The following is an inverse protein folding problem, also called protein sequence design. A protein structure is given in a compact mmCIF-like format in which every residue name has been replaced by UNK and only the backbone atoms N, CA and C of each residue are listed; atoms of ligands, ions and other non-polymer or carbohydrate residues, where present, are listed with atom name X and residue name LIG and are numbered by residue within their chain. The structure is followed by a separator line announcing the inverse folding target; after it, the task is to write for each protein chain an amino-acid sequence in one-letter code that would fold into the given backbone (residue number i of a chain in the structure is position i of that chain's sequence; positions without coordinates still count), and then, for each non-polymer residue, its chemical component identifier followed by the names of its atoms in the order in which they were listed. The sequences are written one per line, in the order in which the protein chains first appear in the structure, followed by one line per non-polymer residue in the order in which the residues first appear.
data_IF_575885768405
#
_entry.id   IF_575885768405
#
_cell.length_a   1.000
_cell.length_b   1.000
_cell.length_c   1.000
_cell.angle_alpha   90.00
_cell.angle_beta   90.00
_cell.angle_gamma   90.00
#
_symmetry.space_group_name_H-M   'P 1'
#
loop_
_entity.id
_entity.type
_entity.pdbx_description
1 polymer ?
#
# COMPACT_ATOMS: atom_id res chain seq x y z
N UNK A 1 -41.08 -10.42 -14.13
CA UNK A 1 -40.43 -11.00 -13.31
C UNK A 1 -39.56 -9.61 -12.46
N UNK A 2 -40.15 -10.59 -11.02
CA UNK A 2 -40.25 -9.43 -9.80
C UNK A 2 -38.01 -9.52 -10.04
N UNK A 3 -37.48 -8.24 -10.08
CA UNK A 3 -36.13 -8.43 -9.84
C UNK A 3 -35.94 -8.35 -7.91
N UNK A 4 -35.17 -9.35 -7.52
CA UNK A 4 -34.45 -9.20 -6.49
C UNK A 4 -34.51 -8.16 -5.53
N UNK A 5 -34.27 -7.74 -4.58
CA UNK A 5 -34.53 -6.36 -3.61
C UNK A 5 -32.93 -6.66 -3.84
N UNK A 6 -31.90 -7.66 -3.10
CA UNK A 6 -30.58 -7.41 -3.51
C UNK A 6 -29.86 -6.96 -4.96
N UNK A 7 -30.48 -7.39 -5.98
CA UNK A 7 -30.49 -6.95 -7.84
C UNK A 7 -30.85 -5.08 -8.03
N UNK A 8 -31.69 -4.79 -7.42
CA UNK A 8 -31.76 -3.72 -6.91
C UNK A 8 -31.06 -2.84 -6.04
N UNK A 9 -30.94 -3.01 -5.13
CA UNK A 9 -29.50 -2.39 -4.36
C UNK A 9 -28.07 -2.26 -4.84
N UNK A 10 -27.42 -3.43 -5.88
CA UNK A 10 -26.71 -3.49 -6.08
C UNK A 10 -26.29 -2.71 -7.82
N UNK A 11 -27.40 -2.40 -8.34
CA UNK A 11 -27.82 -1.32 -9.33
C UNK A 11 -27.76 0.52 -9.08
N UNK A 12 -28.36 0.35 -7.59
CA UNK A 12 -28.35 1.59 -7.58
C UNK A 12 -27.13 1.96 -6.99
N UNK A 13 -26.30 1.14 -5.95
CA UNK A 13 -24.66 1.30 -5.49
C UNK A 13 -23.87 1.66 -7.07
N UNK A 14 -23.96 1.03 -7.99
CA UNK A 14 -23.14 0.91 -9.21
C UNK A 14 -23.23 2.62 -9.69
N UNK A 15 -24.58 2.37 -9.89
CA UNK A 15 -25.24 3.99 -10.81
C UNK A 15 -24.00 5.38 -9.92
N UNK A 16 -24.31 5.05 -8.05
CA UNK A 16 -23.34 5.89 -7.08
C UNK A 16 -21.93 6.25 -7.22
N UNK A 17 -21.28 4.70 -7.86
CA UNK A 17 -20.37 4.73 -7.85
C UNK A 17 -19.90 5.47 -9.24
N UNK A 18 -20.58 4.76 -10.30
CA UNK A 18 -20.45 5.49 -11.98
C UNK A 18 -20.28 7.09 -11.68
N UNK A 19 -21.19 7.83 -11.05
CA UNK A 19 -21.33 9.32 -10.96
C UNK A 19 -20.47 9.78 -10.52
N UNK A 20 -20.05 9.40 -8.80
CA UNK A 20 -18.73 10.06 -8.10
C UNK A 20 -17.40 9.67 -8.72
N UNK A 21 -17.26 8.46 -9.55
CA UNK A 21 -16.51 8.72 -10.74
C UNK A 21 -16.11 9.94 -11.59
N UNK A 22 -17.58 9.71 -12.72
CA UNK A 22 -17.94 10.76 -13.07
C UNK A 22 -17.38 12.35 -12.82
N UNK A 23 -17.89 12.79 -11.04
CA UNK A 23 -17.52 14.06 -10.50
C UNK A 23 -15.30 13.72 -10.54
N UNK A 24 -15.31 12.84 -9.72
CA UNK A 24 -14.09 12.77 -9.61
C UNK A 24 -12.87 12.87 -10.88
N UNK A 25 -13.43 12.06 -12.05
CA UNK A 25 -13.18 12.66 -13.62
C UNK A 25 -13.12 14.10 -14.07
N UNK A 26 -13.95 14.67 -13.81
CA UNK A 26 -13.70 16.46 -14.14
C UNK A 26 -12.89 16.87 -13.37
N UNK A 27 -13.05 16.56 -12.06
CA UNK A 27 -11.97 17.26 -11.19
C UNK A 27 -10.44 17.18 -11.22
N UNK A 28 -9.75 16.01 -11.69
CA UNK A 28 -8.75 15.80 -11.59
C UNK A 28 -7.57 16.47 -12.20
N UNK A 29 -8.16 17.91 -13.10
CA UNK A 29 -6.74 18.64 -13.71
C UNK A 29 -6.39 19.70 -12.53
N UNK A 30 -7.47 19.63 -11.34
CA UNK A 30 -7.07 21.00 -10.30
C UNK A 30 -7.19 20.00 -9.01
N UNK A 31 -6.68 18.37 -8.98
CA UNK A 31 -6.18 17.96 -7.90
C UNK A 31 -5.32 16.75 -8.15
N UNK A 32 -4.51 17.23 -9.72
CA UNK A 32 -3.63 16.31 -9.30
C UNK A 32 -2.42 16.70 -10.66
N UNK A 33 -1.07 17.00 -10.33
CA UNK A 33 -0.23 16.77 -10.94
C UNK A 33 0.44 15.75 -11.96
N UNK A 34 -0.20 14.48 -11.76
CA UNK A 34 0.26 13.38 -12.71
C UNK A 34 -0.74 12.95 -12.61
N UNK A 35 -1.31 11.83 -12.93
CA UNK A 35 -2.40 11.05 -12.76
C UNK A 35 -2.53 9.74 -14.22
N UNK A 36 -1.54 8.56 -14.15
CA UNK A 36 -1.96 7.94 -15.21
C UNK A 36 -2.77 6.33 -14.24
N UNK A 37 -3.56 6.51 -15.37
CA UNK A 37 -4.62 4.89 -15.27
C UNK A 37 -4.30 3.76 -16.11
N UNK A 38 -4.21 2.63 -15.56
CA UNK A 38 -3.90 1.27 -16.60
C UNK A 38 -4.75 0.23 -15.95
N UNK A 39 -5.17 -0.59 -17.20
CA UNK A 39 -6.30 -1.37 -17.02
C UNK A 39 -5.44 -2.87 -17.17
N UNK A 40 -5.30 -3.42 -15.90
CA UNK A 40 -4.16 -4.61 -15.62
C UNK A 40 -5.20 -5.89 -16.61
N UNK A 41 -4.36 -6.85 -17.16
CA UNK A 41 -5.12 -8.27 -17.43
C UNK A 41 -5.77 -8.88 -16.13
N UNK A 42 -5.33 -9.02 -15.11
CA UNK A 42 -6.28 -9.19 -14.07
C UNK A 42 -5.45 -8.33 -12.85
N UNK A 43 -6.54 -8.08 -12.12
CA UNK A 43 -6.40 -7.82 -10.61
C UNK A 43 -5.11 -7.65 -9.77
N UNK A 44 -4.28 -7.20 -9.29
CA UNK A 44 -3.08 -7.26 -8.15
C UNK A 44 -3.57 -7.10 -6.58
N UNK A 45 -3.55 -8.00 -5.74
CA UNK A 45 -3.59 -7.88 -4.93
C UNK A 45 -2.30 -6.95 -4.12
N UNK A 46 -1.43 -6.58 -4.86
CA UNK A 46 -0.06 -6.34 -3.74
C UNK A 46 0.34 -5.04 -5.03
N UNK A 47 1.11 -4.12 -4.27
CA UNK A 47 1.75 -2.90 -5.00
C UNK A 47 2.74 -2.46 -3.72
N UNK A 48 4.42 -2.72 -5.00
CA UNK A 48 5.40 -2.13 -4.20
C UNK A 48 6.43 -1.02 -5.38
N UNK A 49 6.58 -0.09 -5.08
CA UNK A 49 8.22 0.15 -5.72
C UNK A 49 9.12 0.02 -5.37
N UNK A 50 9.88 -0.69 -6.67
CA UNK A 50 11.63 -1.11 -6.93
C UNK A 50 12.32 0.52 -6.36
N UNK A 51 13.21 0.36 -5.65
CA UNK A 51 13.95 1.15 -4.97
C UNK A 51 15.11 1.60 -6.16
N UNK A 52 15.02 1.11 -7.40
CA UNK A 52 15.99 1.19 -8.56
C UNK A 52 15.29 2.47 -9.32
N UNK A 53 15.75 3.60 -9.79
CA UNK A 53 15.38 4.29 -10.58
C UNK A 53 16.31 4.61 -11.99
N UNK A 54 16.34 4.94 -13.20
CA UNK A 54 17.21 5.13 -14.46
C UNK A 54 16.61 6.01 -14.37
N UNK A 55 17.82 7.31 -14.49
CA UNK A 55 17.07 8.81 -15.06
C UNK A 55 18.21 8.69 -16.50
N UNK A 56 17.09 9.09 -17.90
CA UNK A 56 17.69 9.26 -18.71
C UNK A 56 17.97 10.62 -19.28
N UNK A 57 18.94 10.81 -20.42
CA UNK A 57 19.22 12.09 -20.44
C UNK A 57 18.19 13.01 -20.82
N UNK A 58 17.04 12.11 -20.94
CA UNK A 58 15.29 12.60 -21.58
C UNK A 58 14.41 12.67 -20.30
N UNK A 59 13.70 13.96 -20.63
CA UNK A 59 12.77 14.11 -19.27
C UNK A 59 12.03 13.10 -19.02
N UNK A 60 12.40 11.79 -18.54
CA UNK A 60 11.58 10.61 -18.05
C UNK A 60 12.64 9.72 -17.42
N UNK A 61 12.33 10.10 -16.55
CA UNK A 61 13.10 8.94 -15.45
C UNK A 61 12.14 7.53 -15.49
N UNK A 62 13.10 6.46 -15.23
CA UNK A 62 12.05 4.61 -15.36
C UNK A 62 12.43 4.33 -14.24
N UNK A 63 11.18 3.66 -13.73
CA UNK A 63 10.89 3.40 -12.12
C UNK A 63 10.01 1.82 -12.45
N UNK A 64 10.20 1.08 -11.31
CA UNK A 64 9.64 -0.40 -11.74
C UNK A 64 8.78 -0.76 -10.43
N UNK A 65 7.61 -1.28 -10.60
CA UNK A 65 6.86 -1.61 -9.70
C UNK A 65 6.97 -2.92 -9.75
N UNK A 66 6.60 -4.04 -8.74
CA UNK A 66 6.01 -5.17 -8.26
C UNK A 66 4.52 -5.86 -7.95
N UNK A 67 3.91 -6.17 -8.77
CA UNK A 67 2.37 -6.42 -8.64
C UNK A 67 2.67 -7.89 -8.68
N UNK A 68 1.35 -8.47 -8.69
CA UNK A 68 0.64 -9.93 -8.88
C UNK A 68 -0.41 -10.14 -9.91
N UNK A 69 -0.84 -10.90 -10.38
CA UNK A 69 -2.07 -11.22 -10.60
C UNK A 69 -3.35 -12.76 -9.79
N UNK A 70 -4.31 -12.22 -9.83
CA UNK A 70 -5.21 -12.74 -8.85
C UNK A 70 -6.26 -13.51 -9.73
N UNK A 71 -6.03 -14.46 -10.59
CA UNK A 71 -6.92 -15.60 -10.78
C UNK A 71 -7.11 -16.96 -10.25
N UNK A 72 -8.49 -17.16 -10.93
CA UNK A 72 -8.47 -19.12 -10.34
C UNK A 72 -8.69 -19.78 -11.87
N UNK A 73 -8.63 -19.02 -13.17
CA UNK A 73 -8.84 -19.82 -14.23
C UNK A 73 -7.54 -19.94 -15.32
N UNK A 74 -6.50 -19.13 -14.50
CA UNK A 74 -5.42 -18.95 -15.21
C UNK A 74 -4.29 -19.08 -14.33
N UNK A 75 -2.85 -19.36 -15.50
CA UNK A 75 -1.34 -18.96 -14.89
C UNK A 75 -1.20 -17.79 -13.61
N UNK A 76 -1.25 -17.78 -12.75
CA UNK A 76 -1.00 -16.98 -12.21
C UNK A 76 0.72 -16.11 -11.95
N UNK A 77 0.87 -14.98 -11.57
CA UNK A 77 2.15 -14.50 -12.09
C UNK A 77 3.04 -13.65 -11.32
N UNK A 78 3.98 -13.64 -10.53
CA UNK A 78 4.63 -12.04 -10.19
C UNK A 78 5.26 -11.70 -11.26
N UNK A 79 5.12 -9.91 -11.11
CA UNK A 79 4.73 -9.47 -12.35
C UNK A 79 6.28 -8.17 -11.77
N UNK A 80 7.08 -7.56 -12.69
CA UNK A 80 7.74 -6.61 -12.66
C UNK A 80 7.21 -5.77 -14.16
N UNK A 81 6.98 -4.35 -13.50
CA UNK A 81 6.02 -3.60 -14.29
C UNK A 81 7.65 -2.39 -14.87
N UNK A 82 7.74 -1.91 -15.64
CA UNK A 82 8.54 -0.82 -15.48
C UNK A 82 7.83 0.75 -16.47
N UNK A 83 7.62 1.71 -15.46
CA UNK A 83 7.12 2.80 -15.79
C UNK A 83 7.68 3.74 -15.58
N UNK A 84 7.63 4.82 -16.93
CA UNK A 84 7.99 6.03 -17.10
C UNK A 84 7.01 7.36 -16.73
N UNK A 85 7.98 8.31 -15.84
CA UNK A 85 7.73 9.15 -15.84
C UNK A 85 8.08 10.14 -15.97
N UNK A 86 7.52 11.52 -16.20
CA UNK A 86 8.14 12.46 -16.67
C UNK A 86 9.23 13.32 -15.50
N UNK A 87 10.31 13.74 -15.60
CA UNK A 87 10.79 14.07 -14.56
C UNK A 87 10.72 15.92 -14.15
N UNK A 88 10.24 16.74 -15.20
CA UNK A 88 9.63 18.03 -15.03
C UNK A 88 8.14 17.71 -14.75
N UNK A 89 7.47 18.55 -13.77
CA UNK A 89 5.65 18.62 -13.85
C UNK A 89 5.32 19.04 -15.00
N UNK A 90 4.78 18.96 -15.85
CA UNK A 90 3.91 19.05 -17.04
C UNK A 90 3.23 20.12 -16.69
N UNK A 91 3.39 21.56 -17.05
CA UNK A 91 3.02 22.99 -17.37
C UNK A 91 0.84 22.30 -17.25
N UNK A 92 0.30 22.69 -16.27
CA UNK A 92 -1.07 22.29 -16.89
C UNK A 92 -1.37 23.14 -18.13
N UNK A 93 -1.66 22.32 -19.28
CA UNK A 93 -2.23 22.90 -20.71
C UNK A 93 -3.74 23.09 -20.67
N UNK A 94 -4.49 24.20 -20.15
CA UNK A 94 -5.54 24.11 -20.20
C UNK A 94 -6.24 24.54 -21.82
N UNK A 95 -5.12 24.11 -23.24
CA UNK A 95 -5.88 23.61 -24.00
C UNK A 95 -6.60 22.55 -24.70
N UNK A 96 -5.83 21.32 -23.52
CA UNK A 96 -6.48 19.93 -23.79
C UNK A 96 -7.15 20.03 -23.12
N UNK A 97 -8.35 20.60 -22.34
CA UNK A 97 -9.70 20.40 -21.88
C UNK A 97 -10.67 20.82 -22.93
N UNK A 98 -11.62 19.65 -23.43
CA UNK A 98 -12.80 19.14 -24.22
C UNK A 98 -13.91 20.05 -23.58
N UNK A 99 -14.20 21.31 -23.58
CA UNK A 99 -15.12 21.91 -23.59
C UNK A 99 -16.88 21.36 -23.55
N UNK A 100 -16.88 20.47 -24.55
CA UNK A 100 -17.93 20.09 -24.93
C UNK A 100 -18.47 19.08 -24.58
N UNK A 101 -17.11 17.59 -23.93
CA UNK A 101 -17.60 16.40 -23.85
C UNK A 101 -17.13 16.85 -21.94
N UNK A 102 -17.28 18.10 -21.36
CA UNK A 102 -16.64 18.29 -19.96
C UNK A 102 -15.02 17.14 -19.52
N UNK A 103 -14.42 16.79 -20.07
CA UNK A 103 -13.80 16.09 -20.26
C UNK A 103 -12.08 16.44 -20.07
N UNK A 104 -11.33 16.29 -19.43
CA UNK A 104 -9.64 16.65 -19.96
C UNK A 104 -9.04 15.62 -20.87
N UNK A 105 -8.95 15.98 -22.18
CA UNK A 105 -8.95 15.07 -22.97
C UNK A 105 -7.44 14.21 -23.26
N UNK A 106 -7.14 13.41 -22.11
CA UNK A 106 -6.21 12.41 -21.92
C UNK A 106 -5.40 12.89 -20.46
N UNK A 107 -4.95 12.48 -19.74
CA UNK A 107 -3.86 13.10 -19.24
C UNK A 107 -2.66 11.78 -19.96
N UNK A 108 -2.61 11.95 -21.19
CA UNK A 108 -1.93 11.87 -22.10
C UNK A 108 -0.79 12.53 -22.16
N UNK A 109 0.40 12.01 -21.22
CA UNK A 109 1.78 12.20 -21.42
C UNK A 109 2.25 11.82 -22.11
N UNK A 110 2.78 12.29 -23.46
CA UNK A 110 3.00 11.41 -24.54
C UNK A 110 4.22 10.05 -24.14
N UNK A 111 4.90 10.74 -22.75
CA UNK A 111 6.07 10.18 -22.33
C UNK A 111 5.98 9.08 -21.33
N UNK A 112 4.58 9.02 -21.06
CA UNK A 112 4.28 7.80 -19.48
C UNK A 112 3.68 6.83 -20.47
N UNK A 113 4.29 5.80 -20.16
CA UNK A 113 4.71 4.33 -20.70
C UNK A 113 4.81 3.60 -19.49
N UNK A 114 3.73 2.90 -19.40
CA UNK A 114 3.57 1.30 -18.31
C UNK A 114 3.58 -0.06 -19.29
N UNK A 115 4.88 -0.81 -19.17
CA UNK A 115 5.25 -1.74 -19.69
C UNK A 115 5.64 -3.23 -18.71
N UNK A 116 5.00 -4.29 -18.60
CA UNK A 116 5.23 -5.27 -17.73
C UNK A 116 6.90 -6.09 -18.67
N UNK A 117 7.77 -6.14 -18.03
CA UNK A 117 8.53 -6.49 -18.35
C UNK A 117 9.15 -8.03 -18.10
N UNK A 118 8.32 -8.24 -16.96
CA UNK A 118 8.64 -9.75 -16.61
C UNK A 118 7.37 -10.28 -16.02
N UNK A 119 6.72 -11.64 -16.14
CA UNK A 119 6.11 -12.33 -16.09
C UNK A 119 6.67 -13.65 -15.13
N UNK A 120 6.75 -14.16 -14.25
CA UNK A 120 7.10 -15.01 -13.43
C UNK A 120 5.85 -15.91 -13.40
N UNK A 121 5.98 -17.38 -13.48
CA UNK A 121 4.92 -18.52 -12.67
C UNK A 121 4.63 -18.10 -11.36
N UNK A 122 3.47 -18.28 -10.61
CA UNK A 122 3.55 -17.99 -9.68
C UNK A 122 2.21 -19.12 -8.89
N UNK A 123 2.59 -20.34 -7.70
CA UNK A 123 1.76 -21.01 -7.32
C UNK A 123 0.61 -20.44 -7.09
N UNK A 124 -0.96 -20.05 -7.39
CA UNK A 124 -1.86 -19.73 -6.48
C UNK A 124 -2.11 -18.12 -7.22
N UNK A 125 -2.60 -17.14 -6.75
CA UNK A 125 -2.94 -15.66 -6.29
C UNK A 125 -1.37 -15.41 -5.47
N UNK A 126 -1.17 -13.73 -5.82
CA UNK A 126 -0.29 -13.28 -4.88
C UNK A 126 -0.53 -12.58 -3.97
N UNK A 127 -0.73 -13.04 -2.67
CA UNK A 127 -1.74 -12.53 -2.02
C UNK A 127 -0.67 -10.79 -1.00
N UNK A 128 0.68 -11.21 -1.33
CA UNK A 128 1.22 -10.28 -1.02
C UNK A 128 2.60 -10.15 -1.78
N UNK A 129 3.37 -9.63 -1.76
CA UNK A 129 4.85 -9.25 -2.64
C UNK A 129 5.65 -8.39 -2.26
N UNK A 130 6.85 -8.74 -1.75
CA UNK A 130 7.84 -7.64 -0.78
C UNK A 130 9.34 -7.99 -1.18
N UNK A 131 10.03 -6.76 -2.17
CA UNK A 131 11.57 -6.69 -1.78
C UNK A 131 11.97 -6.77 -0.84
N UNK A 132 13.65 -7.76 -0.69
CA UNK A 132 14.78 -7.69 0.74
C UNK A 132 15.18 -6.01 0.27
N UNK A 133 15.33 -5.09 1.65
CA UNK A 133 15.74 -3.88 1.25
C UNK A 133 17.06 -3.88 0.96
N UNK A 134 18.10 -4.86 1.76
CA UNK A 134 19.59 -5.32 1.26
C UNK A 134 19.77 -5.59 -0.32
N UNK A 135 18.63 -6.45 -0.72
CA UNK A 135 19.21 -6.81 -2.19
C UNK A 135 17.35 -7.00 -2.97
N UNK A 136 17.39 -5.47 -3.88
CA UNK A 136 15.97 -5.73 -4.05
C UNK A 136 16.21 -6.56 -5.05
N UNK A 137 16.31 -7.28 -5.72
CA UNK A 137 16.55 -8.33 -6.78
C UNK A 137 16.03 -9.71 -5.93
N UNK A 138 15.81 -9.46 -4.57
CA UNK A 138 15.34 -10.38 -3.66
C UNK A 138 13.51 -10.23 -3.38
N UNK A 139 12.59 -11.45 -4.29
CA UNK A 139 11.37 -10.95 -3.69
C UNK A 139 10.35 -12.08 -3.14
N UNK A 140 10.08 -11.77 -1.90
CA UNK A 140 9.13 -12.70 -1.14
C UNK A 140 7.75 -12.50 -1.11
N UNK A 141 7.18 -13.67 -1.87
CA UNK A 141 5.45 -13.50 -2.09
C UNK A 141 4.86 -14.45 -0.77
N UNK A 142 3.85 -14.14 -0.84
CA UNK A 142 2.53 -14.95 -0.13
C UNK A 142 1.75 -15.69 -1.07
N UNK A 143 1.69 -16.67 -0.86
CA UNK A 143 0.75 -17.74 -1.45
C UNK A 143 -0.55 -18.37 -0.75
N UNK A 144 -1.42 -18.79 -1.40
CA UNK A 144 -2.59 -18.90 -1.23
C UNK A 144 -2.39 -20.21 0.00
N UNK A 145 -1.71 -21.06 -0.34
CA UNK A 145 -1.26 -22.99 0.46
C UNK A 145 -0.74 -22.79 1.75
N UNK A 146 0.02 -21.29 2.23
CA UNK A 146 0.56 -20.76 3.05
C UNK A 146 2.10 -20.73 3.04
N UNK A 147 2.59 -21.22 2.07
CA UNK A 147 4.17 -21.02 2.04
C UNK A 147 4.22 -19.82 1.69
N UNK A 148 5.71 -19.30 1.82
CA UNK A 148 6.31 -17.94 1.33
C UNK A 148 7.26 -18.29 0.27
N UNK A 149 7.09 -17.62 -1.12
CA UNK A 149 8.23 -18.31 -1.88
C UNK A 149 9.11 -17.11 -1.66
N UNK A 150 10.60 -17.35 -2.42
CA UNK A 150 11.23 -16.31 -2.57
C UNK A 150 12.08 -16.15 -4.13
N UNK A 151 11.93 -15.09 -5.26
CA UNK A 151 12.67 -15.11 -6.03
C UNK A 151 13.63 -14.17 -6.35
N UNK A 152 14.84 -14.92 -6.66
CA UNK A 152 15.73 -13.59 -7.28
C UNK A 152 15.57 -13.61 -8.70
N UNK A 153 14.33 -12.22 -9.27
CA UNK A 153 13.45 -12.19 -9.90
C UNK A 153 14.59 -11.89 -11.52
N UNK A 154 15.96 -11.32 -11.46
CA UNK A 154 16.71 -11.21 -12.48
C UNK A 154 17.15 -12.77 -13.03
N UNK A 155 17.08 -13.56 -12.05
CA UNK A 155 17.66 -15.09 -12.74
C UNK A 155 16.46 -16.05 -13.52
N UNK A 156 15.36 -15.26 -13.45
CA UNK A 156 14.34 -15.79 -14.36
C UNK A 156 13.96 -15.06 -15.54
N UNK A 157 13.57 -16.06 -16.06
CA UNK A 157 13.35 -15.54 -18.21
C UNK A 157 12.27 -14.69 -17.70
N UNK A 158 12.52 -13.32 -18.08
CA UNK A 158 11.23 -12.45 -18.74
C UNK A 158 9.95 -12.88 -19.06
N UNK A 159 9.75 -13.78 -19.98
CA UNK A 159 8.67 -14.51 -20.05
C UNK A 159 8.75 -16.23 -19.66
N UNK A 160 8.09 -16.38 -18.49
CA UNK A 160 8.07 -17.81 -18.04
C UNK A 160 7.57 -18.60 -19.14
N UNK A 161 8.07 -19.91 -19.48
CA UNK A 161 7.86 -20.99 -20.50
C UNK A 161 6.37 -21.61 -19.68
N UNK A 162 4.76 -21.59 -21.06
CA UNK A 162 3.73 -21.97 -20.24
C UNK A 162 3.96 -23.31 -19.88
N UNK A 163 4.86 -24.54 -19.89
CA UNK A 163 4.87 -25.77 -19.76
C UNK A 163 5.65 -25.69 -18.64
N UNK A 164 6.23 -24.93 -17.84
CA UNK A 164 7.13 -25.03 -16.38
C UNK A 164 6.40 -24.49 -15.45
N UNK A 165 5.78 -24.60 -14.36
CA UNK A 165 4.95 -24.50 -13.49
C UNK A 165 5.67 -23.39 -12.58
N UNK A 166 5.45 -23.03 -10.93
CA UNK A 166 6.04 -22.12 -10.12
C UNK A 166 7.60 -22.80 -9.86
N UNK A 167 8.70 -22.18 -10.42
CA UNK A 167 9.93 -22.73 -9.50
C UNK A 167 10.89 -21.44 -8.75
N UNK A 168 10.34 -21.28 -7.63
CA UNK A 168 11.09 -20.43 -6.45
C UNK A 168 12.32 -20.81 -6.26
N UNK A 169 13.45 -19.77 -6.34
CA UNK A 169 14.54 -20.20 -5.63
C UNK A 169 14.96 -21.02 -4.03
N UNK A 170 13.92 -20.44 -3.40
CA UNK A 170 13.37 -21.02 -2.35
C UNK A 170 11.91 -20.98 -1.82
N UNK A 171 11.27 -22.09 -1.02
CA UNK A 171 10.14 -22.51 -0.56
C UNK A 171 10.60 -22.08 1.06
N UNK A 172 9.74 -21.11 1.50
CA UNK A 172 9.86 -21.24 3.24
C UNK A 172 8.26 -21.91 3.88
N UNK A 173 8.68 -22.28 4.83
CA UNK A 173 7.48 -23.40 5.28
C UNK A 173 7.11 -23.76 6.41
N UNK A 174 6.26 -23.48 7.15
CA UNK A 174 5.53 -23.24 8.68
C UNK A 174 3.97 -23.09 8.77
N UNK A 175 3.73 -21.77 7.94
CA UNK A 175 1.85 -22.04 7.89
C UNK A 175 1.36 -22.94 7.35
N UNK A 176 0.26 -22.86 8.08
CA UNK A 176 -0.68 -23.94 7.62
C UNK A 176 -1.73 -23.27 7.09
N UNK A 177 -2.04 -22.17 6.99
CA UNK A 177 -2.99 -21.45 5.90
C UNK A 177 -2.23 -20.61 5.46
N UNK A 178 -3.47 -19.95 4.35
CA UNK A 178 -2.72 -18.61 4.07
C UNK A 178 -2.61 -17.08 4.65
N UNK A 179 -2.32 -16.29 4.28
CA UNK A 179 -2.55 -14.97 4.91
C UNK A 179 -1.69 -13.52 3.96
N UNK A 180 -1.47 -12.56 4.39
CA UNK A 180 -1.28 -11.10 3.66
C UNK A 180 0.23 -10.78 4.44
N UNK A 181 0.22 -10.58 5.86
CA UNK A 181 1.37 -9.81 6.15
C UNK A 181 2.84 -10.42 6.12
N UNK A 182 3.74 -9.77 5.42
CA UNK A 182 4.77 -10.18 4.80
C UNK A 182 5.91 -8.99 5.22
N UNK A 183 6.84 -9.08 5.85
CA UNK A 183 7.66 -7.63 6.39
C UNK A 183 9.61 -8.02 6.68
N UNK A 184 10.42 -7.91 5.53
CA UNK A 184 11.33 -8.04 5.72
C UNK A 184 12.04 -6.96 6.86
N UNK A 185 13.26 -7.99 7.26
CA UNK A 185 13.71 -6.94 8.41
C UNK A 185 14.91 -5.29 7.39
N UNK A 186 14.97 -4.37 8.08
CA UNK A 186 15.85 -3.65 7.15
C UNK A 186 17.07 -3.69 7.59
N UNK A 187 17.66 -3.83 9.07
CA UNK A 187 19.06 -3.91 9.92
C UNK A 187 19.56 -5.59 9.90
N UNK A 188 18.78 -6.69 10.16
CA UNK A 188 19.41 -8.26 9.89
C UNK A 188 18.93 -8.58 8.36
N UNK A 189 19.96 -8.59 7.55
CA UNK A 189 19.90 -9.19 6.32
C UNK A 189 18.91 -10.65 6.10
N UNK A 190 18.37 -11.19 5.22
CA UNK A 190 17.88 -12.21 5.06
C UNK A 190 17.05 -12.62 5.97
N UNK A 191 16.08 -11.52 7.15
CA UNK A 191 15.13 -11.85 8.39
C UNK A 191 13.99 -11.66 7.19
N UNK A 192 12.91 -12.54 7.10
CA UNK A 192 11.70 -12.13 6.93
C UNK A 192 10.68 -12.97 7.78
N UNK A 193 9.80 -11.93 8.29
CA UNK A 193 8.34 -12.33 9.06
C UNK A 193 7.32 -12.20 8.12
N UNK A 194 6.18 -13.58 8.62
CA UNK A 194 5.17 -13.30 7.76
C UNK A 194 3.78 -13.74 8.59
N UNK A 195 2.78 -13.22 8.93
CA UNK A 195 1.34 -13.67 9.25
C UNK A 195 0.54 -14.39 8.61
N UNK A 196 -0.35 -14.63 9.30
CA UNK A 196 -1.14 -15.48 8.69
C UNK A 196 -2.55 -16.03 9.34
N UNK A 197 -3.64 -16.51 8.63
CA UNK A 197 -4.72 -17.18 9.03
C UNK A 197 -4.71 -18.70 10.08
N UNK A 198 -3.71 -18.95 10.38
CA UNK A 198 -3.44 -19.66 11.08
C UNK A 198 -2.93 -19.49 12.51
N UNK A 199 -3.06 -18.26 12.81
CA UNK A 199 -3.06 -17.84 14.14
C UNK A 199 -1.47 -17.51 14.46
N UNK A 200 -0.56 -17.46 13.70
CA UNK A 200 0.86 -17.77 14.01
C UNK A 200 1.46 -16.71 13.03
N UNK A 201 2.56 -16.14 13.85
CA UNK A 201 4.00 -15.61 12.55
C UNK A 201 4.64 -16.17 12.54
N UNK A 202 5.26 -16.41 11.60
CA UNK A 202 6.72 -17.02 11.14
C UNK A 202 7.76 -16.09 11.07
N UNK A 203 8.92 -16.36 11.35
CA UNK A 203 10.23 -15.53 11.57
C UNK A 203 11.03 -16.82 10.43
N UNK A 204 12.12 -16.22 9.30
CA UNK A 204 12.66 -17.29 8.63
C UNK A 204 14.06 -16.40 8.55
N UNK A 205 14.67 -17.34 8.50
CA UNK A 205 16.36 -16.55 7.85
C UNK A 205 17.16 -17.26 6.60
N UNK A 206 17.04 -16.60 5.54
CA UNK A 206 17.15 -16.91 4.24
C UNK A 206 18.47 -17.23 3.95
N UNK A 207 19.22 -16.80 4.86
CA UNK A 207 20.52 -17.00 4.64
C UNK A 207 21.23 -18.54 5.35
N UNK A 208 20.14 -19.27 6.19
CA UNK A 208 20.65 -20.78 6.41
C UNK A 208 20.19 -21.77 5.26
N UNK A 209 21.33 -22.59 5.88
CA UNK A 209 21.07 -23.86 4.70
C UNK A 209 20.21 -24.70 4.57
N UNK A 210 19.23 -24.76 3.58
CA UNK A 210 18.19 -25.13 3.25
C UNK A 210 18.38 -26.86 3.80
N UNK A 211 17.23 -27.66 3.82
CA UNK A 211 17.19 -29.02 4.70
C UNK A 211 17.60 -29.87 3.45
N UNK A 212 16.26 -29.79 2.19
CA UNK A 212 16.39 -30.09 1.08
C UNK A 212 16.50 -29.39 -0.59
N UNK A 213 17.52 -28.69 -0.15
CA UNK A 213 18.36 -27.79 -1.68
C UNK A 213 17.31 -26.43 -1.92
N UNK A 214 15.98 -26.61 -1.52
CA UNK A 214 15.21 -25.28 -1.60
C UNK A 214 14.20 -24.97 -0.77
N UNK A 215 13.79 -25.93 0.33
CA UNK A 215 12.63 -25.37 1.41
C UNK A 215 13.46 -24.75 2.91
N UNK A 216 13.47 -24.42 3.16
CA UNK A 216 13.61 -23.38 4.71
C UNK A 216 11.97 -23.84 5.87
N UNK A 217 12.31 -24.14 6.91
CA UNK A 217 11.52 -24.72 7.97
C UNK A 217 11.75 -22.92 8.81
N UNK A 218 10.53 -22.68 9.36
CA UNK A 218 10.73 -21.44 9.94
C UNK A 218 11.71 -21.64 11.31
N UNK A 219 12.83 -20.62 11.30
CA UNK A 219 13.16 -20.49 12.63
C UNK A 219 12.80 -19.88 14.01
N UNK A 220 11.47 -19.61 13.93
CA UNK A 220 10.42 -19.19 15.04
C UNK A 220 9.16 -18.99 14.33
N UNK A 221 8.38 -19.49 15.31
CA UNK A 221 6.70 -19.09 15.16
C UNK A 221 6.35 -18.74 16.56
N UNK A 222 5.87 -17.67 16.43
CA UNK A 222 5.07 -16.59 17.50
C UNK A 222 3.75 -16.89 17.52
N UNK A 223 3.07 -17.23 18.80
CA UNK A 223 1.39 -17.64 18.52
C UNK A 223 0.58 -17.38 19.97
N UNK A 224 0.95 -16.11 19.74
CA UNK A 224 -0.17 -15.53 21.18
C UNK A 224 -1.54 -14.38 20.77
N UNK A 225 -1.52 -14.09 19.67
CA UNK A 225 -3.01 -13.84 18.92
C UNK A 225 -3.67 -15.24 18.88
N UNK A 226 -5.08 -14.97 19.09
CA UNK A 226 -5.82 -16.05 19.51
C UNK A 226 -7.32 -15.98 17.76
N UNK A 227 -7.22 -14.87 16.78
CA UNK A 227 -7.63 -15.04 16.09
C UNK A 227 -6.80 -15.14 14.50
N UNK A 228 -6.93 -14.84 13.17
CA UNK A 228 -6.25 -14.99 12.11
C UNK A 228 -5.21 -13.40 12.13
N UNK A 229 -3.83 -13.52 12.21
CA UNK A 229 -2.82 -12.41 11.67
C UNK A 229 -2.99 -11.85 10.90
N UNK A 230 -3.45 -10.82 11.15
CA UNK A 230 -3.61 -9.99 9.54
C UNK A 230 -2.58 -9.28 8.91
N UNK A 231 -1.74 -8.46 9.79
CA UNK A 231 -0.35 -8.11 9.24
C UNK A 231 1.01 -7.79 10.43
N UNK A 232 2.06 -7.67 9.87
CA UNK A 232 3.18 -7.86 10.60
C UNK A 232 4.26 -6.72 10.38
N UNK A 233 5.44 -6.27 11.19
CA UNK A 233 5.67 -5.48 10.47
C UNK A 233 7.13 -5.14 11.62
N UNK A 234 8.36 -5.03 10.42
CA UNK A 234 9.79 -4.96 11.67
C UNK A 234 9.90 -3.74 12.40
N UNK A 235 10.44 -3.34 12.90
CA UNK A 235 10.53 -1.72 13.64
C UNK A 235 11.16 -1.44 12.44
N UNK A 236 11.75 -0.48 12.42
CA UNK A 236 12.75 0.13 11.40
C UNK A 236 14.13 0.82 11.84
N UNK A 237 14.09 0.96 13.17
CA UNK A 237 15.39 0.81 13.80
C UNK A 237 15.98 0.28 14.97
N UNK A 238 15.02 -0.82 15.35
CA UNK A 238 15.14 -1.90 16.15
C UNK A 238 15.27 -3.33 15.42
N UNK A 239 16.16 -3.58 14.91
CA UNK A 239 15.77 -5.13 14.14
C UNK A 239 15.51 -6.31 15.18
N UNK A 240 15.75 -6.12 16.42
CA UNK A 240 14.80 -7.37 17.31
C UNK A 240 13.17 -7.09 17.13
N UNK A 241 13.09 -5.79 17.08
CA UNK A 241 11.49 -5.31 17.26
C UNK A 241 10.65 -6.01 16.60
N UNK A 242 9.63 -6.03 16.43
CA UNK A 242 8.30 -6.49 15.53
C UNK A 242 6.86 -6.29 15.29
N UNK A 243 6.05 -5.59 15.39
CA UNK A 243 4.28 -5.49 15.62
C UNK A 243 3.75 -6.63 15.11
N UNK A 244 2.38 -7.13 15.27
CA UNK A 244 1.73 -7.76 14.64
C UNK A 244 0.45 -7.50 15.01
N UNK A 245 -1.08 -7.62 14.27
CA UNK A 245 -2.03 -6.75 14.26
C UNK A 245 -2.87 -8.13 13.77
N UNK A 246 -4.11 -8.47 14.33
CA UNK A 246 -5.41 -9.13 14.30
C UNK A 246 -6.51 -8.88 14.11
N UNK A 247 -7.18 -9.93 14.10
CA UNK A 247 -9.17 -10.23 14.42
C UNK A 247 -9.71 -10.21 15.63
N UNK A 248 -8.52 -10.92 16.39
CA UNK A 248 -8.59 -10.07 17.71
C UNK A 248 -8.45 -8.75 18.55
N UNK A 249 -8.24 -7.82 17.85
CA UNK A 249 -8.46 -6.24 17.89
C UNK A 249 -7.20 -5.87 18.73
N UNK A 250 -5.98 -6.67 18.56
CA UNK A 250 -5.05 -6.38 19.41
C UNK A 250 -4.01 -5.65 18.58
N UNK A 251 -2.89 -5.06 18.93
CA UNK A 251 -1.82 -4.37 18.58
C UNK A 251 -0.86 -5.15 19.59
N UNK A 252 -0.04 -6.39 19.25
CA UNK A 252 1.67 -6.68 19.89
C UNK A 252 2.22 -6.66 19.49
N UNK A 253 3.42 -6.29 20.32
CA UNK A 253 5.13 -5.40 20.03
C UNK A 253 5.45 -6.87 20.93
N UNK A 254 6.56 -7.27 19.71
CA UNK A 254 7.16 -8.56 19.97
C UNK A 254 9.13 -8.45 20.36
N UNK A 255 9.53 -9.15 20.77
CA UNK A 255 11.22 -8.88 20.71
C UNK A 255 11.76 -10.07 20.62
N UNK A 256 12.45 -11.07 19.51
CA UNK A 256 13.21 -11.62 18.84
C UNK A 256 13.90 -12.22 20.14
N UNK A 257 14.65 -11.72 20.61
CA UNK A 257 15.66 -12.42 21.60
C UNK A 257 14.72 -13.22 23.23
N UNK A 258 13.60 -12.72 22.92
CA UNK A 258 13.08 -13.52 23.95
C UNK A 258 12.49 -15.02 23.88
N UNK A 259 12.95 -15.98 24.94
CA UNK A 259 12.72 -17.79 24.57
C UNK A 259 11.11 -17.40 24.43
N UNK A 260 10.18 -17.04 25.34
CA UNK A 260 8.91 -17.29 25.32
C UNK A 260 8.34 -16.55 23.75
N UNK A 261 8.07 -17.10 23.15
CA UNK A 261 7.16 -17.14 21.87
C UNK A 261 5.84 -16.79 21.82
N UNK A 262 5.11 -17.22 23.04
CA UNK A 262 3.70 -17.27 23.05
C UNK A 262 3.28 -15.86 24.05
N UNK A 263 4.39 -15.45 24.76
CA UNK A 263 3.97 -13.48 25.30
C UNK A 263 4.70 -12.67 25.00
N UNK A 264 3.60 -11.64 23.92
CA UNK A 264 4.33 -10.37 23.52
C UNK A 264 5.26 -9.51 24.90
N UNK A 265 5.76 -8.83 24.19
CA UNK A 265 6.30 -7.72 25.34
C UNK A 265 5.63 -6.63 25.44
N UNK A 266 4.40 -6.41 24.55
CA UNK A 266 3.78 -5.71 24.96
C UNK A 266 2.37 -5.82 24.08
N UNK A 267 1.35 -5.37 24.49
CA UNK A 267 -0.46 -5.79 23.72
C UNK A 267 -1.32 -4.84 24.35
N UNK A 268 -2.11 -4.39 23.38
CA UNK A 268 -2.97 -3.59 23.32
C UNK A 268 -4.26 -4.08 22.77
N UNK A 269 -5.21 -3.51 23.13
CA UNK A 269 -6.87 -3.63 22.78
C UNK A 269 -6.85 -2.40 21.84
N UNK A 270 -6.43 -2.49 20.44
CA UNK A 270 -6.13 -1.54 19.63
C UNK A 270 -7.12 -0.82 18.89
N UNK A 271 -8.19 -1.57 18.88
CA UNK A 271 -9.55 -1.29 17.89
C UNK A 271 -10.67 -1.49 18.54
N UNK A 272 -12.18 -1.28 18.02
CA UNK A 272 -12.88 -2.01 18.42
C UNK A 272 -13.48 -3.23 17.51
N UNK A 273 -12.71 -3.19 16.51
CA UNK A 273 -12.79 -4.00 15.17
C UNK A 273 -11.54 -4.86 15.04
N UNK A 274 -11.28 -5.52 14.22
CA UNK A 274 -10.35 -6.36 13.36
C UNK A 274 -8.96 -5.05 12.83
N UNK A 275 -8.48 -5.96 13.59
CA UNK A 275 -6.77 -5.03 13.13
C UNK A 275 -6.25 -5.47 11.85
N UNK A 276 -6.53 -4.67 10.74
CA UNK A 276 -5.94 -5.16 9.27
C UNK A 276 -4.78 -5.08 9.26
N UNK A 277 -4.21 -3.84 9.07
CA UNK A 277 -2.73 -3.64 8.90
C UNK A 277 -1.72 -2.19 9.93
N UNK A 278 -0.42 -2.52 9.92
CA UNK A 278 0.00 -1.33 11.37
C UNK A 278 1.53 -1.27 10.04
N UNK A 279 1.68 -0.30 10.73
CA UNK A 279 3.11 0.74 10.05
C UNK A 279 3.89 1.46 11.24
N UNK A 280 5.42 0.86 11.09
CA UNK A 280 5.74 1.75 11.88
C UNK A 280 6.31 3.31 11.21
N UNK A 281 6.42 4.35 11.90
CA UNK A 281 6.85 5.66 11.25
C UNK A 281 8.70 5.44 10.59
N UNK A 282 9.09 6.10 9.48
CA UNK A 282 10.64 6.05 9.58
C UNK A 282 11.35 6.84 10.31
N UNK A 283 10.49 8.00 10.15
CA UNK A 283 11.47 8.85 11.27
C UNK A 283 11.77 8.80 12.77
N UNK A 284 10.47 8.47 13.21
CA UNK A 284 10.18 8.28 14.69
C UNK A 284 10.25 7.00 15.56
N UNK A 285 10.75 6.35 16.04
CA UNK A 285 11.48 4.98 16.52
C UNK A 285 10.40 5.11 17.51
N UNK A 286 9.44 5.85 18.36
CA UNK A 286 8.26 5.84 19.20
C UNK A 286 6.97 5.49 18.24
N UNK A 287 6.50 6.08 17.02
CA UNK A 287 5.32 5.86 16.93
C UNK A 287 5.01 4.81 15.63
N UNK A 288 3.76 4.31 15.87
CA UNK A 288 3.40 3.20 15.39
C UNK A 288 1.91 3.61 14.75
N UNK A 289 1.31 3.53 13.11
CA UNK A 289 -0.05 3.42 13.42
C UNK A 289 -0.96 2.08 12.43
N UNK A 290 -1.77 2.15 13.26
CA UNK A 290 -2.87 0.92 12.76
C UNK A 290 -4.42 1.35 12.20
N UNK A 291 -4.73 0.67 10.95
CA UNK A 291 -5.81 0.24 10.67
C UNK A 291 -7.01 -0.55 10.44
N UNK A 292 -7.90 -0.77 11.03
CA UNK A 292 -8.77 -1.23 11.52
C UNK A 292 -10.47 -1.46 10.77
N UNK A 293 -10.84 -2.54 11.03
CA UNK A 293 -12.45 -2.90 10.49
C UNK A 293 -13.26 -1.67 10.87
N UNK A 294 -12.99 -1.02 12.02
CA UNK A 294 -13.84 0.26 12.68
C UNK A 294 -13.93 1.60 12.11
N UNK A 295 -13.28 1.46 11.01
CA UNK A 295 -13.46 2.43 9.76
C UNK A 295 -12.42 3.73 10.30
N UNK A 296 -11.45 3.70 11.25
CA UNK A 296 -9.99 4.71 12.05
C UNK A 296 -8.93 4.11 11.94
N UNK A 297 -7.88 5.00 11.51
CA UNK A 297 -7.07 4.55 11.80
C UNK A 297 -6.00 5.24 12.98
N UNK A 298 -5.27 4.54 13.42
CA UNK A 298 -5.00 4.82 15.40
C UNK A 298 -3.83 5.85 15.30
N UNK A 299 -2.92 6.07 15.92
CA UNK A 299 -1.56 6.41 16.38
C UNK A 299 -1.12 6.06 17.81
N UNK A 300 0.25 5.32 17.88
CA UNK A 300 0.53 4.85 19.27
C UNK A 300 2.03 5.44 19.66
N UNK A 301 2.12 5.43 20.48
CA UNK A 301 3.49 5.63 21.23
C UNK A 301 3.76 4.26 21.91
N UNK A 302 5.05 3.87 21.02
CA UNK A 302 5.36 2.35 22.10
C UNK A 302 5.90 2.47 23.31
N UNK A 303 6.53 3.65 23.50
CA UNK A 303 6.73 3.95 25.41
C UNK A 303 5.09 3.84 26.02
N UNK A 304 3.92 3.92 25.78
CA UNK A 304 2.89 4.72 26.61
C UNK A 304 1.88 3.44 25.42
N UNK A 305 1.59 2.67 25.14
CA UNK A 305 0.52 2.20 24.57
C UNK A 305 -1.12 2.06 25.20
N UNK A 306 -0.66 1.91 26.44
CA UNK A 306 -2.26 2.41 27.24
C UNK A 306 -3.25 3.61 26.74
N UNK A 307 -2.61 4.40 26.39
CA UNK A 307 -3.05 5.82 25.19
C UNK A 307 -3.29 5.37 24.02
N UNK A 308 -4.27 5.84 23.31
CA UNK A 308 -4.18 5.73 22.04
C UNK A 308 -3.44 7.42 21.86
N UNK A 309 -2.79 7.87 20.92
CA UNK A 309 -2.23 9.16 20.42
C UNK A 309 -3.41 10.12 19.76
N UNK A 310 -3.95 9.56 18.96
CA UNK A 310 -5.00 10.21 18.00
C UNK A 310 -6.14 9.35 16.96
N UNK A 311 -6.98 9.27 16.80
CA UNK A 311 -7.90 8.40 16.22
C UNK A 311 -8.42 9.45 14.50
N UNK A 312 -8.13 8.59 13.57
CA UNK A 312 -8.23 9.53 11.91
C UNK A 312 -9.50 9.08 11.73
N UNK A 313 -10.67 9.62 11.50
CA UNK A 313 -11.90 9.40 11.30
C UNK A 313 -12.40 10.02 10.14
N UNK A 314 -12.51 9.44 8.82
CA UNK A 314 -12.75 10.18 7.84
C UNK A 314 -13.36 8.82 6.68
N UNK A 315 -12.94 7.63 6.96
CA UNK A 315 -13.10 6.23 6.61
C UNK A 315 -14.62 5.60 6.33
N UNK A 316 -15.00 5.59 5.13
CA UNK A 316 -16.65 5.22 5.65
C UNK A 316 -16.32 3.61 5.31
N UNK A 317 -15.74 3.03 5.17
CA UNK A 317 -16.02 1.52 5.93
C UNK A 317 -14.18 1.21 5.91
N UNK A 318 -14.08 -0.54 6.06
CA UNK A 318 -12.84 -1.35 7.11
C UNK A 318 -11.39 -0.69 6.07
N UNK A 319 -9.95 -0.43 6.63
CA UNK A 319 -9.22 0.06 6.67
C UNK A 319 -8.51 -1.27 6.11
N UNK A 320 -7.45 -1.37 5.34
CA UNK A 320 -7.00 -2.77 4.79
C UNK A 320 -5.32 -2.14 4.77
N UNK A 321 -5.23 -1.36 4.36
CA UNK A 321 -3.18 -0.64 4.45
C UNK A 321 -3.09 0.46 4.61
N UNK A 322 -2.14 0.94 5.94
CA UNK A 322 -1.55 2.08 5.61
C UNK A 322 0.04 2.11 5.98
N UNK A 323 0.52 3.63 5.19
CA UNK A 323 1.25 3.26 4.92
C UNK A 323 1.86 4.76 5.23
N UNK A 324 3.29 5.08 5.69
CA UNK A 324 3.90 6.29 5.76
C UNK A 324 4.76 6.57 4.60
N UNK A 325 4.53 8.27 4.46
CA UNK A 325 5.38 8.75 3.50
C UNK A 325 6.74 8.48 3.93
N UNK A 326 7.59 8.04 3.32
CA UNK A 326 9.18 7.78 3.16
C UNK A 326 9.89 9.13 2.81
N UNK A 327 9.26 10.28 2.42
CA UNK A 327 9.95 11.65 2.77
C UNK A 327 9.23 12.59 3.63
N UNK A 328 8.47 12.65 4.27
CA UNK A 328 7.97 13.56 5.40
C UNK A 328 7.06 12.51 6.49
N UNK A 329 7.78 13.12 8.04
CA UNK A 329 7.98 12.53 9.11
C UNK A 329 6.24 12.40 9.51
N UNK A 330 5.28 13.47 9.00
CA UNK A 330 4.05 13.46 9.88
C UNK A 330 2.65 13.42 8.44
N UNK A 331 3.52 12.72 7.41
CA UNK A 331 2.55 12.33 6.20
C UNK A 331 2.41 10.92 6.44
N UNK A 332 1.22 10.69 6.30
CA UNK A 332 -0.02 8.81 6.30
C UNK A 332 -0.34 9.17 5.38
N UNK A 333 -0.49 7.77 4.41
CA UNK A 333 -1.82 7.46 3.98
C UNK A 333 -2.45 6.15 4.46
N UNK A 334 -3.54 5.92 4.17
CA UNK A 334 -4.68 4.76 4.54
C UNK A 334 -5.63 4.62 3.43
N UNK A 335 -6.01 2.65 2.98
CA UNK A 335 -7.01 3.19 1.79
C UNK A 335 -7.85 2.00 2.40
N UNK A 336 -9.07 1.73 1.68
CA UNK A 336 -9.82 0.83 2.36
C UNK A 336 -10.76 -0.07 1.20
N UNK A 337 -11.88 -0.77 1.88
CA UNK A 337 -12.84 -1.22 0.74
C UNK A 337 -14.06 0.16 0.38
N UNK A 338 -13.36 1.33 0.91
CA UNK A 338 -14.46 2.46 0.68
C UNK A 338 -14.23 2.77 -0.72
N UNK A 339 -13.01 2.54 -1.19
CA UNK A 339 -12.72 3.15 -2.76
C UNK A 339 -11.65 4.13 -2.64
N UNK A 340 -11.37 5.10 -1.39
CA UNK A 340 -10.65 5.69 -1.35
C UNK A 340 -9.41 5.33 -0.52
N UNK A 341 -8.37 6.62 -0.80
CA UNK A 341 -6.89 6.18 -0.47
C UNK A 341 -6.69 7.85 0.20
N UNK A 342 -7.10 7.86 1.58
CA UNK A 342 -6.74 9.28 2.37
C UNK A 342 -5.28 9.32 2.73
N UNK A 343 -4.80 11.07 2.70
CA UNK A 343 -3.21 11.39 2.94
C UNK A 343 -4.03 12.31 3.61
N UNK A 344 -2.36 11.94 5.06
CA UNK A 344 -2.98 12.63 6.65
C UNK A 344 -1.80 13.52 6.81
N UNK A 345 -1.98 14.59 7.03
CA UNK A 345 -0.99 15.52 7.67
C UNK A 345 -1.20 15.67 9.51
N UNK A 346 0.02 15.25 10.36
CA UNK A 346 -0.42 14.88 11.03
C UNK A 346 -0.06 16.28 11.84
N UNK A 347 0.87 17.50 11.08
CA UNK A 347 1.04 18.42 11.40
C UNK A 347 -0.19 19.49 11.52
N UNK A 348 -1.44 18.97 10.71
CA UNK A 348 -1.98 19.93 10.99
C UNK A 348 -3.49 18.96 12.35
N UNK A 349 -3.08 18.12 13.33
CA UNK A 349 -3.90 17.85 14.14
C UNK A 349 -4.14 19.04 14.92
N UNK A 350 -5.50 19.16 15.09
CA UNK A 350 -5.95 20.15 16.43
C UNK A 350 -6.09 21.67 15.76
N UNK A 351 -5.51 21.86 14.62
CA UNK A 351 -5.83 23.21 14.03
C UNK A 351 -7.04 23.65 14.10
N UNK A 352 -8.03 24.51 13.77
CA UNK A 352 -9.14 25.17 14.09
C UNK A 352 -9.42 25.21 12.15
N UNK A 353 -10.36 24.70 12.27
CA UNK A 353 -11.53 25.29 10.86
C UNK A 353 -12.11 25.63 10.75
N UNK A 354 -13.17 26.76 9.92
CA UNK A 354 -13.54 26.89 9.60
C UNK A 354 -15.25 26.35 9.55
N UNK A 355 -16.56 26.59 9.81
CA UNK A 355 -17.68 25.73 9.66
C UNK A 355 -17.62 24.54 8.15
N UNK A 356 -17.19 25.65 7.06
CA UNK A 356 -17.57 25.43 5.65
C UNK A 356 -16.39 24.01 5.23
N UNK A 357 -15.14 24.02 6.10
CA UNK A 357 -13.75 23.31 6.06
C UNK A 357 -13.91 22.41 6.32
N UNK A 358 -14.83 22.13 7.64
CA UNK A 358 -15.34 21.12 8.73
C UNK A 358 -16.54 20.42 8.20
N UNK A 359 -17.05 20.55 7.06
CA UNK A 359 -18.01 20.07 6.13
C UNK A 359 -17.21 18.79 5.50
N UNK A 360 -15.67 19.10 5.22
CA UNK A 360 -15.00 18.63 4.39
C UNK A 360 -14.18 16.88 4.66
N UNK A 361 -13.83 17.20 6.14
CA UNK A 361 -12.92 16.39 7.17
C UNK A 361 -12.16 17.72 8.35
N UNK A 362 -11.69 16.23 8.84
CA UNK A 362 -10.85 16.79 10.04
C UNK A 362 -9.97 17.56 9.37
N UNK A 363 -9.09 18.45 10.15
CA UNK A 363 -7.79 19.58 9.70
C UNK A 363 -6.84 18.80 9.41
N UNK A 364 -6.31 17.39 9.44
CA UNK A 364 -5.59 16.76 9.46
C UNK A 364 -5.86 15.54 8.05
N UNK A 365 -6.72 15.87 7.52
CA UNK A 365 -7.31 14.85 6.27
C UNK A 365 -6.90 15.91 4.93
N UNK A 366 -5.27 15.77 4.53
CA UNK A 366 -4.92 16.58 3.56
C UNK A 366 -5.53 16.43 2.01
N UNK A 367 -5.63 15.21 1.66
CA UNK A 367 -6.21 14.38 0.41
C UNK A 367 -7.10 13.76 0.21
N UNK A 368 -7.88 13.30 -0.57
CA UNK A 368 -8.99 12.54 -1.15
C UNK A 368 -8.60 11.78 -2.47
N UNK A 369 -8.00 10.71 -2.39
CA UNK A 369 -7.90 10.22 -4.00
C UNK A 369 -8.78 9.51 -4.00
N UNK A 370 -10.11 9.82 -4.95
CA UNK A 370 -11.22 8.44 -5.19
C UNK A 370 -11.43 8.32 -6.69
N UNK A 371 -10.19 7.90 -7.34
CA UNK A 371 -10.29 7.45 -8.30
C UNK A 371 -10.49 5.87 -9.35
N UNK A 372 -10.70 5.27 -7.67
CA UNK A 372 -10.96 3.74 -7.95
C UNK A 372 -12.45 3.54 -7.42
N UNK A 373 -12.89 2.62 -7.91
CA UNK A 373 -14.46 2.37 -8.34
C UNK A 373 -14.55 0.77 -8.20
N UNK A 374 -14.08 -0.05 -7.12
CA UNK A 374 -13.69 -0.87 -6.75
C UNK A 374 -13.12 -0.91 -5.52
N UNK A 375 -12.69 -1.78 -4.11
CA UNK A 375 -11.97 -1.67 -3.15
C UNK A 375 -10.20 -2.07 -3.12
N UNK A 376 -9.70 -0.87 -2.86
CA UNK A 376 -7.76 -0.57 -2.83
C UNK A 376 -7.01 -1.72 -2.43
N UNK A 377 -6.69 -2.70 -2.98
CA UNK A 377 -6.31 -3.84 -2.53
C UNK A 377 -4.83 -3.69 -2.00
N UNK A 378 -4.09 -2.86 -2.25
CA UNK A 378 -2.88 -2.30 -2.06
C UNK A 378 -2.41 -1.10 -2.37
N UNK A 379 -1.20 -0.27 -2.16
CA UNK A 379 -0.87 1.39 -2.30
C UNK A 379 0.72 1.24 -2.25
N UNK A 380 1.63 1.96 -2.76
CA UNK A 380 3.25 2.29 -2.27
C UNK A 380 3.39 3.69 -2.55
N UNK A 381 4.04 3.81 -1.82
CA UNK A 381 4.48 5.27 -2.30
C UNK A 381 6.42 4.96 -2.46
N UNK A 382 6.31 5.99 -3.87
CA UNK A 382 7.36 6.24 -4.24
C UNK A 382 8.45 6.87 -3.69
N UNK A 383 9.15 6.01 -3.49
CA UNK A 383 10.81 6.71 -2.82
C UNK A 383 11.28 7.48 -2.96
N UNK A 384 11.63 7.12 -4.61
CA UNK A 384 12.60 8.59 -5.67
C UNK A 384 11.69 9.16 -6.05
N UNK A 385 10.38 9.42 -5.80
CA UNK A 385 9.89 10.70 -6.77
C UNK A 385 8.85 11.00 -5.57
N UNK A 386 9.08 12.25 -4.98
CA UNK A 386 7.73 12.60 -3.76
C UNK A 386 6.85 12.90 -4.08
N UNK A 387 5.94 12.78 -3.61
CA UNK A 387 4.16 12.17 -3.65
C UNK A 387 4.00 11.75 -4.42
N UNK A 388 4.43 11.14 -5.39
CA UNK A 388 4.42 9.97 -5.92
C UNK A 388 3.37 8.73 -5.29
N UNK A 389 2.55 8.05 -5.76
CA UNK A 389 1.90 7.07 -5.09
C UNK A 389 1.43 5.91 -6.40
N UNK A 390 1.30 4.90 -6.12
CA UNK A 390 0.56 3.86 -6.99
C UNK A 390 -0.19 3.07 -5.78
N UNK A 391 -1.13 2.59 -6.75
CA UNK A 391 -2.45 1.88 -5.93
C UNK A 391 -3.28 0.86 -7.14
N UNK A 392 -3.51 -0.26 -6.38
CA UNK A 392 -4.30 -1.24 -7.45
C UNK A 392 -5.69 -1.51 -6.39
N UNK A 393 -6.63 -1.69 -7.45
CA UNK A 393 -8.20 -1.69 -7.03
C UNK A 393 -8.84 -3.30 -8.15
N UNK A 394 -9.30 -4.18 -7.15
CA UNK A 394 -10.73 -5.12 -7.30
C UNK A 394 -10.66 -5.80 -9.06
N UNK A 395 -11.35 -3.90 -9.54
CA UNK A 395 -11.62 -4.06 -10.81
C UNK A 395 -10.29 -4.18 -11.79
N UNK A 396 -9.04 -4.52 -11.58
CA UNK A 396 -8.18 -4.28 -12.13
C UNK A 396 -7.14 -3.11 -12.72
N UNK A 397 -7.70 -2.18 -11.86
CA UNK A 397 -7.38 -1.11 -12.40
C UNK A 397 -5.85 -0.37 -11.14
N UNK A 398 -4.40 -0.60 -11.76
CA UNK A 398 -3.59 0.45 -11.57
C UNK A 398 -3.69 1.73 -11.48
N UNK A 399 -3.44 2.83 -10.85
CA UNK A 399 -3.46 4.54 -11.33
C UNK A 399 -2.10 4.58 -10.42
N UNK A 400 -1.25 5.61 -11.06
CA UNK A 400 -0.18 6.09 -10.34
C UNK A 400 -0.32 7.47 -10.41
N UNK A 401 -0.73 8.41 -9.15
CA UNK A 401 -0.83 9.76 -8.81
C UNK A 401 0.29 10.34 -8.44
N UNK A 402 0.25 11.57 -8.12
CA UNK A 402 1.00 12.78 -7.45
C UNK A 402 -0.31 14.22 -6.83
N UNK A 403 -0.89 13.80 -6.07
CA UNK A 403 -1.65 15.23 -5.80
C UNK A 403 -0.59 16.70 -6.35
N UNK A 404 -2.01 17.68 -6.69
CA UNK A 404 -1.31 19.11 -6.81
C UNK A 404 -0.83 19.20 -5.63
N UNK A 405 0.27 20.39 -6.32
CA UNK A 405 1.75 20.92 -5.27
C UNK A 405 1.02 21.67 -4.30
N UNK A 406 0.09 22.70 -5.19
CA UNK A 406 -0.89 23.69 -4.14
C UNK A 406 -1.41 23.12 -2.92
N UNK A 407 -1.41 21.52 -2.73
CA UNK A 407 -2.30 21.44 -1.71
C UNK A 407 -1.35 21.00 -0.84
N UNK A 408 -0.34 20.72 -1.10
CA UNK A 408 0.59 20.31 0.35
C UNK A 408 1.51 21.37 0.61
N UNK A 409 1.57 22.27 -0.14
CA UNK A 409 3.02 23.73 -0.04
C UNK A 409 1.65 24.68 0.18
N UNK A 410 1.88 25.18 1.61
CA UNK A 410 1.28 26.56 2.04
C UNK A 410 1.77 27.57 1.48
N UNK A 411 3.25 27.56 0.53
CA UNK A 411 4.39 28.72 0.86
C UNK A 411 3.46 30.01 -0.30
N UNK A 412 3.30 29.10 -1.80
CA UNK A 412 2.04 30.14 -2.89
C UNK A 412 1.03 30.22 -2.01
N UNK A 413 -0.21 30.00 -1.62
CA UNK A 413 -0.99 30.76 -1.04
C UNK A 413 -0.77 32.09 -0.28
N UNK A 414 0.78 31.91 0.60
CA UNK A 414 1.09 33.28 1.28
C UNK A 414 1.04 34.20 0.51
N UNK A 415 2.23 34.22 -1.03
CA UNK A 415 2.50 34.56 -1.79
C UNK A 415 1.28 35.20 -2.67
N UNK A 416 0.50 34.79 -2.61
CA UNK A 416 -0.38 35.32 -3.48
C UNK A 416 -1.63 36.27 -2.63
N UNK A 417 -1.60 36.04 -1.35
CA UNK A 417 -2.12 37.02 -0.32
C UNK A 417 -1.34 38.06 0.00
N UNK A 418 0.32 37.89 -0.44
CA UNK A 418 1.09 39.38 0.18
C UNK A 418 0.58 39.91 -1.02
N UNK A 419 0.39 39.34 -2.40
CA UNK A 419 0.66 40.62 -3.78
C UNK A 419 -0.61 40.94 -4.22
N UNK A 420 -2.01 40.99 -3.36
CA UNK A 420 -3.15 41.67 -3.56
C UNK A 420 -3.56 42.84 -2.38
N UNK A 421 -2.44 43.04 -1.34
CA UNK A 421 -2.39 43.81 -0.30
C UNK A 421 -1.28 45.28 -1.20
N UNK A 422 -0.55 45.05 -2.26
CA UNK A 422 0.41 46.33 -2.63
C UNK A 422 -0.54 47.11 -3.87
N UNK A 423 -1.90 47.25 -4.29
CA UNK A 423 -2.23 48.11 -4.46
C UNK A 423 -3.59 48.20 -4.19
N UNK A 424 -3.65 49.46 -3.46
CA UNK A 424 -4.40 50.15 -2.57
C UNK A 424 -4.09 51.73 -2.53
#
# INVERSE_FOLDING_TARGET
MMLNATDSEDIVEERVINEEYKIWKRNTPFLYDMLMSHCLEWPSLTAQWLPSVERTDRDVSIHRLILGTHTSDEQNHLLIVTVHLPNDKADFDASAYDSERGEYGGFYFPSGKLEITMKINHEGEVNRARYMPQNPDIIATKTPSGDVLIFEYPRHPSKAPPDRGCQPDLRLKGHQKEGYGLSWNASMHGHLLSASDDQTICLWDINASPLDGRCLEAMAIFTGHHSVVEDVAWHLFHGYIFGSVADDNKLMVWDTRTSNRSKPQHQVDAHTAEVNCLAFNPFSEFIIATGSADKTVALWDLRNLRLKLHSFESHRDEIFQVQWSPHNETILASSGTDRRLHVWDLSKIGVDQTAEDAEDGPPELLFIHAGHTAKISDFSWNANDPWTICSVSEDNILQIWQMAENIYNDDELEMCNLGLEGHG
#
